data_IF_522982785419
#
_entry.id   IF_522982785419
#
_cell.length_a   1.000
_cell.length_b   1.000
_cell.length_c   1.000
_cell.angle_alpha   90.00
_cell.angle_beta   90.00
_cell.angle_gamma   90.00
#
_symmetry.space_group_name_H-M   'P 1'
#
loop_
_entity.id
_entity.type
_entity.pdbx_description
1 polymer ?
#
# COMPACT_ATOMS: atom_id res chain seq x y z
N UNK A 1 -1.18 -16.14 5.76
CA UNK A 1 -2.59 -15.68 5.97
C UNK A 1 -3.86 -16.90 6.82
N UNK A 2 -4.35 -16.60 7.81
CA UNK A 2 -5.25 -17.87 8.14
C UNK A 2 -6.76 -18.32 6.89
N UNK A 3 -6.20 -19.09 6.69
CA UNK A 3 -7.90 -19.52 5.45
C UNK A 3 -8.94 -19.65 5.80
N UNK A 4 -10.00 -18.97 5.22
CA UNK A 4 -11.30 -18.58 5.38
C UNK A 4 -12.37 -19.80 5.56
N UNK A 5 -11.97 -20.37 4.11
CA UNK A 5 -13.00 -21.66 3.34
C UNK A 5 -12.77 -22.76 4.32
N UNK A 6 -13.53 -23.11 5.23
CA UNK A 6 -13.81 -24.32 5.98
C UNK A 6 -15.03 -24.30 7.38
N UNK A 7 -15.54 -23.40 7.46
CA UNK A 7 -16.16 -23.36 8.53
C UNK A 7 -18.04 -22.69 7.96
N UNK A 8 -19.01 -23.29 8.24
CA UNK A 8 -19.81 -22.95 7.95
C UNK A 8 -20.80 -22.10 9.08
N UNK A 9 -20.03 -21.20 9.80
CA UNK A 9 -19.92 -20.15 10.24
C UNK A 9 -19.04 -19.38 9.97
N UNK A 10 -19.55 -17.73 10.61
CA UNK A 10 -18.36 -16.56 10.66
C UNK A 10 -18.38 -15.81 11.51
N UNK A 11 -17.63 -14.51 11.78
CA UNK A 11 -17.39 -13.92 12.92
C UNK A 11 -18.13 -13.15 13.11
N UNK A 12 -19.39 -13.26 12.42
CA UNK A 12 -21.23 -12.00 12.71
C UNK A 12 -21.51 -13.00 13.79
N UNK A 13 -21.91 -14.69 13.44
CA UNK A 13 -22.01 -15.98 13.84
C UNK A 13 -21.69 -16.04 15.58
N UNK A 14 -20.15 -15.77 15.30
CA UNK A 14 -19.07 -15.87 16.26
C UNK A 14 -19.72 -14.44 17.71
N UNK A 15 -19.38 -13.15 16.97
CA UNK A 15 -19.78 -12.20 17.80
C UNK A 15 -21.57 -12.36 18.43
N UNK A 16 -22.13 -12.95 17.50
CA UNK A 16 -23.45 -12.98 18.38
C UNK A 16 -23.49 -14.19 19.30
N UNK A 17 -22.87 -15.48 18.90
CA UNK A 17 -22.45 -15.93 20.53
C UNK A 17 -22.08 -15.26 21.40
N UNK A 18 -21.17 -14.72 21.37
CA UNK A 18 -20.72 -14.00 22.36
C UNK A 18 -21.38 -12.85 23.34
N UNK A 19 -22.73 -12.43 22.43
CA UNK A 19 -23.77 -11.87 22.74
C UNK A 19 -23.09 -10.60 22.57
N UNK A 20 -22.06 -10.06 21.71
CA UNK A 20 -21.23 -9.02 21.63
C UNK A 20 -21.93 -7.61 21.27
N UNK A 21 -22.46 -6.27 22.40
CA UNK A 21 -23.54 -5.36 22.10
C UNK A 21 -22.71 -4.79 21.34
N UNK A 22 -23.52 -4.19 19.80
CA UNK A 22 -22.97 -3.77 18.53
C UNK A 22 -23.65 -2.28 18.75
N UNK A 23 -22.64 -1.56 18.29
CA UNK A 23 -23.17 0.28 18.90
C UNK A 23 -23.42 0.91 17.91
N UNK A 24 -22.34 0.74 16.40
CA UNK A 24 -22.98 1.83 15.02
C UNK A 24 -22.04 0.97 14.08
N UNK A 25 -22.81 0.54 12.62
CA UNK A 25 -22.03 -0.31 11.56
C UNK A 25 -21.25 -1.58 12.24
N UNK A 26 -20.23 -1.62 11.73
CA UNK A 26 -19.25 -2.53 12.18
C UNK A 26 -18.59 -2.62 13.71
N UNK A 27 -18.76 -1.38 14.38
CA UNK A 27 -18.36 -1.37 16.01
C UNK A 27 -19.17 -1.89 17.23
N UNK A 28 -18.40 -2.88 17.94
CA UNK A 28 -19.08 -3.59 19.23
C UNK A 28 -18.27 -2.83 20.16
N UNK A 29 -19.01 -3.32 21.58
CA UNK A 29 -18.16 -3.15 22.93
C UNK A 29 -16.81 -4.23 22.64
N UNK A 30 -15.66 -3.41 23.32
CA UNK A 30 -14.80 -4.73 23.64
C UNK A 30 -14.65 -5.22 24.87
N UNK A 31 -14.76 -6.76 24.89
CA UNK A 31 -14.78 -7.48 26.05
C UNK A 31 -13.44 -8.20 26.36
N UNK A 32 -12.06 -7.72 25.32
CA UNK A 32 -11.14 -7.82 25.78
C UNK A 32 -10.58 -6.59 26.97
N UNK A 33 -10.89 -5.52 27.15
CA UNK A 33 -10.66 -3.95 27.56
C UNK A 33 -11.81 -3.49 28.48
N UNK A 34 -12.99 -3.93 27.98
CA UNK A 34 -14.23 -3.66 28.92
C UNK A 34 -14.73 -2.32 28.08
N UNK A 35 -13.80 -2.16 27.24
CA UNK A 35 -14.34 -0.64 26.24
C UNK A 35 -15.99 -0.31 25.70
N UNK A 36 -17.03 0.21 26.44
CA UNK A 36 -17.97 0.31 25.84
C UNK A 36 -18.67 1.58 24.96
N UNK A 37 -17.37 1.83 24.35
CA UNK A 37 -17.79 3.34 23.36
C UNK A 37 -17.82 2.70 22.08
N UNK A 38 -18.16 1.69 21.34
CA UNK A 38 -17.90 1.11 20.18
C UNK A 38 -16.72 0.93 19.87
N UNK A 39 -15.23 0.48 20.22
CA UNK A 39 -14.22 0.86 20.04
C UNK A 39 -13.36 -0.42 19.02
N UNK A 40 -13.93 -1.78 18.95
CA UNK A 40 -14.06 -3.15 18.17
C UNK A 40 -14.44 -3.24 16.92
N UNK A 41 -13.57 -2.69 16.29
CA UNK A 41 -14.40 -2.76 14.77
C UNK A 41 -14.32 -4.29 14.04
N UNK A 42 -15.41 -5.19 13.97
CA UNK A 42 -15.60 -6.80 13.39
C UNK A 42 -15.93 -6.39 12.16
N UNK A 43 -15.21 -7.28 10.93
CA UNK A 43 -15.26 -6.75 9.53
C UNK A 43 -15.79 -8.52 8.87
N UNK A 44 -17.19 -8.47 8.77
CA UNK A 44 -17.45 -9.36 7.94
C UNK A 44 -17.03 -10.06 6.50
N UNK A 45 -17.32 -9.42 6.15
CA UNK A 45 -16.19 -8.99 4.96
C UNK A 45 -14.81 -10.24 4.44
N UNK A 46 -14.37 -10.13 6.02
CA UNK A 46 -12.60 -10.17 6.33
C UNK A 46 -12.76 -11.25 7.28
N UNK A 47 -13.29 -11.65 7.81
CA UNK A 47 -13.81 -12.47 9.47
C UNK A 47 -12.63 -12.21 10.21
N UNK A 48 -12.54 -10.53 10.34
CA UNK A 48 -11.29 -10.10 11.60
C UNK A 48 -12.16 -8.92 12.09
N UNK A 49 -11.38 -9.05 13.48
CA UNK A 49 -11.58 -8.04 14.76
C UNK A 49 -10.08 -7.14 14.65
N UNK A 50 -10.86 -6.34 15.24
CA UNK A 50 -9.56 -5.04 15.86
C UNK A 50 -10.16 -4.66 16.65
N UNK A 51 -9.54 -4.20 18.16
CA UNK A 51 -9.83 -2.72 18.92
C UNK A 51 -9.28 -1.78 18.81
N UNK A 52 -9.49 -0.89 18.41
CA UNK A 52 -9.09 0.52 18.43
C UNK A 52 -8.82 1.19 19.78
N UNK A 53 -8.61 0.34 21.01
CA UNK A 53 -8.22 0.86 22.32
C UNK A 53 -7.54 -0.04 22.77
N UNK A 54 -7.35 -1.08 22.77
CA UNK A 54 -6.28 -2.35 23.05
C UNK A 54 -5.68 -3.31 22.17
N UNK A 55 -5.63 -2.85 20.80
CA UNK A 55 -4.89 -3.62 19.77
C UNK A 55 -5.61 -4.85 19.68
N UNK A 56 -6.03 -5.40 20.72
CA UNK A 56 -6.27 -7.40 20.25
C UNK A 56 -6.82 -7.34 18.74
N UNK A 57 -6.91 -8.50 18.36
CA UNK A 57 -7.26 -8.31 16.50
C UNK A 57 -6.75 -9.78 16.40
N UNK A 58 -7.72 -10.26 15.18
CA UNK A 58 -7.42 -11.62 15.39
C UNK A 58 -9.02 -11.93 14.20
N UNK A 59 -8.30 -13.23 13.93
CA UNK A 59 -10.03 -13.96 12.91
C UNK A 59 -11.28 -14.26 14.19
N UNK A 60 -12.15 -15.15 13.22
CA UNK A 60 -13.13 -15.27 13.99
C UNK A 60 -12.90 -16.45 15.05
N UNK A 61 -12.41 -17.56 15.16
CA UNK A 61 -11.79 -18.59 16.12
C UNK A 61 -10.49 -17.52 17.51
N UNK A 62 -9.87 -16.71 17.30
CA UNK A 62 -9.31 -15.92 17.52
C UNK A 62 -10.24 -14.99 18.84
N UNK A 63 -11.34 -14.63 18.29
CA UNK A 63 -12.55 -13.78 18.64
C UNK A 63 -12.58 -14.62 20.03
N UNK A 64 -12.99 -15.96 19.76
CA UNK A 64 -13.37 -16.74 20.60
C UNK A 64 -12.61 -17.44 21.75
N UNK A 65 -11.55 -17.90 21.07
CA UNK A 65 -10.14 -18.46 21.92
C UNK A 65 -9.52 -17.43 22.63
N UNK A 66 -9.81 -16.12 22.27
CA UNK A 66 -8.80 -15.72 23.81
C UNK A 66 -9.92 -15.20 24.89
N UNK A 67 -10.92 -15.35 24.53
CA UNK A 67 -11.97 -15.02 25.73
C UNK A 67 -12.17 -16.01 26.76
N UNK A 68 -12.35 -17.40 26.15
CA UNK A 68 -12.07 -18.93 26.74
C UNK A 68 -10.76 -19.37 27.51
N UNK A 69 -10.19 -18.44 27.17
CA UNK A 69 -8.76 -19.41 26.86
C UNK A 69 -8.72 -20.43 26.18
N UNK A 70 -9.13 -20.76 24.96
CA UNK A 70 -8.78 -22.50 24.30
C UNK A 70 -7.87 -22.35 22.96
N UNK A 71 -7.03 -23.68 22.74
CA UNK A 71 -7.06 -23.75 21.28
C UNK A 71 -7.81 -23.43 20.41
N UNK A 72 -7.39 -23.40 19.05
CA UNK A 72 -8.60 -22.63 17.94
C UNK A 72 -9.26 -24.04 17.59
N UNK A 73 -8.87 -25.44 17.89
CA UNK A 73 -9.39 -26.53 17.73
C UNK A 73 -10.63 -26.58 18.79
N UNK A 74 -10.44 -26.06 19.94
CA UNK A 74 -11.52 -26.34 20.99
C UNK A 74 -12.01 -25.34 20.36
N UNK A 75 -12.13 -24.15 20.64
CA UNK A 75 -13.08 -22.92 19.94
C UNK A 75 -14.08 -23.24 18.87
N UNK A 76 -12.81 -24.09 18.03
CA UNK A 76 -13.84 -24.40 17.00
C UNK A 76 -14.84 -25.09 17.14
N UNK A 77 -14.51 -26.79 17.88
CA UNK A 77 -15.93 -27.51 18.17
C UNK A 77 -16.93 -26.86 19.37
N UNK A 78 -16.43 -26.09 20.13
CA UNK A 78 -17.47 -25.30 21.04
C UNK A 78 -18.29 -24.41 20.29
N UNK A 79 -17.64 -23.66 19.22
CA UNK A 79 -18.62 -23.02 18.66
C UNK A 79 -19.61 -23.57 17.82
N UNK A 80 -19.10 -24.29 17.17
CA UNK A 80 -20.45 -25.34 16.14
C UNK A 80 -21.50 -26.21 16.81
N UNK A 81 -20.94 -26.65 18.40
CA UNK A 81 -21.95 -27.42 19.39
C UNK A 81 -22.89 -26.29 19.47
N UNK A 82 -22.37 -25.15 19.78
CA UNK A 82 -23.21 -23.99 20.43
C UNK A 82 -24.14 -23.33 19.31
N UNK A 83 -24.01 -23.64 17.67
CA UNK A 83 -24.71 -22.99 17.10
C UNK A 83 -25.88 -24.05 16.18
N UNK A 84 -25.50 -25.10 16.94
CA UNK A 84 -26.27 -26.60 16.50
C UNK A 84 -26.26 -27.26 14.97
N UNK A 85 -24.42 -27.04 14.88
CA UNK A 85 -23.97 -27.09 13.69
C UNK A 85 -23.34 -28.78 13.83
N UNK A 86 -24.31 -29.57 13.78
CA UNK A 86 -24.27 -30.95 14.97
C UNK A 86 -22.74 -31.67 13.45
N UNK A 87 -22.41 -32.47 14.24
CA UNK A 87 -20.81 -33.40 13.39
C UNK A 87 -20.01 -33.06 12.65
N UNK A 88 -18.82 -33.11 12.83
CA UNK A 88 -17.60 -33.11 12.12
C UNK A 88 -17.72 -33.78 11.27
N UNK A 89 -17.70 -33.41 9.72
CA UNK A 89 -17.86 -33.36 7.96
C UNK A 89 -16.33 -33.95 8.15
N UNK A 90 -16.04 -35.26 8.64
CA UNK A 90 -15.36 -36.08 7.37
C UNK A 90 -15.16 -35.78 6.69
N UNK A 91 -15.66 -34.75 5.38
CA UNK A 91 -15.76 -34.97 4.39
C UNK A 91 -14.42 -34.04 3.90
N UNK A 92 -13.59 -34.78 3.30
CA UNK A 92 -12.28 -34.70 2.41
C UNK A 92 -13.03 -35.12 1.51
N UNK A 93 -13.86 -34.29 0.40
CA UNK A 93 -13.91 -34.08 -0.91
C UNK A 93 -13.13 -33.16 -1.14
N UNK A 94 -11.94 -33.80 -1.89
CA UNK A 94 -11.35 -32.11 -2.86
C UNK A 94 -12.37 -32.00 -3.62
N UNK A 95 -13.34 -30.87 -3.29
CA UNK A 95 -12.44 -29.26 -4.33
C UNK A 95 -10.98 -29.25 -4.12
N UNK A 96 -10.79 -29.29 -5.21
CA UNK A 96 -9.35 -28.44 -5.90
C UNK A 96 -9.53 -27.43 -5.45
N UNK A 97 -10.10 -26.39 -4.26
CA UNK A 97 -8.81 -25.68 -4.22
C UNK A 97 -7.73 -25.81 -4.61
N UNK A 98 -7.28 -25.00 -5.94
CA UNK A 98 -5.88 -24.41 -6.08
C UNK A 98 -5.72 -24.15 -4.88
N UNK A 99 -4.60 -24.60 -3.84
CA UNK A 99 -4.12 -23.47 -3.14
C UNK A 99 -3.69 -23.14 -4.47
N UNK A 100 -4.25 -21.89 -4.14
CA UNK A 100 -3.49 -20.73 -5.13
C UNK A 100 -2.23 -20.29 -4.66
N UNK A 101 -1.09 -20.92 -4.94
CA UNK A 101 0.00 -20.80 -4.74
C UNK A 101 0.44 -19.53 -4.37
N UNK A 102 1.05 -18.79 -3.52
CA UNK A 102 0.94 -17.55 -3.46
C UNK A 102 2.16 -17.23 -4.15
N UNK A 103 1.85 -16.23 -5.77
CA UNK A 103 2.47 -16.25 -7.20
C UNK A 103 4.29 -15.81 -6.66
N UNK A 104 4.92 -16.94 -7.46
CA UNK A 104 6.32 -16.82 -6.96
C UNK A 104 6.75 -15.43 -7.18
N UNK A 105 6.85 -14.50 -5.78
CA UNK A 105 7.50 -12.79 -5.95
C UNK A 105 9.02 -12.87 -6.71
N UNK A 106 8.90 -11.94 -7.00
CA UNK A 106 10.32 -11.41 -7.42
C UNK A 106 11.20 -10.67 -6.73
N UNK A 107 12.65 -10.09 -6.38
CA UNK A 107 13.38 -10.03 -5.70
C UNK A 107 13.03 -8.38 -6.14
N UNK A 108 13.22 -6.92 -5.38
CA UNK A 108 13.54 -6.08 -6.01
C UNK A 108 14.76 -5.83 -6.54
N UNK A 109 14.15 -5.10 -7.63
CA UNK A 109 15.54 -5.60 -8.43
C UNK A 109 16.82 -4.00 -8.06
N UNK A 110 17.82 -3.73 -8.37
CA UNK A 110 18.94 -2.46 -8.10
C UNK A 110 18.03 -1.13 -8.19
N UNK A 111 18.43 -0.87 -7.11
CA UNK A 111 17.93 1.10 -7.72
C UNK A 111 18.29 1.77 -9.35
N UNK A 112 19.65 0.97 -9.94
CA UNK A 112 20.10 1.83 -10.86
C UNK A 112 18.89 1.30 -12.04
N UNK A 113 18.39 0.04 -11.90
CA UNK A 113 18.02 -0.87 -12.80
C UNK A 113 16.48 -0.80 -12.87
N UNK A 114 16.18 -0.26 -11.25
CA UNK A 114 14.72 0.88 -11.25
C UNK A 114 14.70 1.84 -11.92
N UNK A 115 15.26 2.62 -11.15
CA UNK A 115 15.51 3.96 -11.98
C UNK A 115 16.00 4.04 -13.43
N UNK A 116 16.69 3.34 -14.23
CA UNK A 116 16.37 3.08 -15.62
C UNK A 116 15.03 2.93 -16.26
N UNK A 117 14.41 2.06 -15.82
CA UNK A 117 13.20 1.22 -16.56
C UNK A 117 12.17 2.10 -15.67
N UNK A 118 11.71 3.11 -14.80
CA UNK A 118 11.02 4.26 -14.82
C UNK A 118 10.93 5.21 -15.65
N UNK A 119 12.55 5.87 -15.79
CA UNK A 119 12.92 7.03 -16.94
C UNK A 119 12.65 6.76 -17.82
N UNK A 120 12.93 5.31 -18.70
CA UNK A 120 12.35 5.02 -20.01
C UNK A 120 10.97 5.10 -20.20
N UNK A 121 10.14 4.39 -19.63
CA UNK A 121 8.50 4.40 -19.19
C UNK A 121 8.13 5.76 -18.78
N UNK A 122 8.73 6.58 -17.83
CA UNK A 122 7.81 7.89 -18.00
C UNK A 122 8.57 8.58 -19.48
N UNK A 123 9.20 8.14 -19.87
CA UNK A 123 9.74 9.54 -21.00
C UNK A 123 9.08 8.84 -22.30
N UNK A 124 8.46 8.10 -22.40
CA UNK A 124 6.83 7.30 -23.70
C UNK A 124 5.58 7.41 -22.93
N UNK A 125 5.64 7.95 -21.75
CA UNK A 125 4.07 8.04 -21.39
C UNK A 125 4.30 9.83 -21.95
N UNK A 126 2.52 9.80 -22.09
CA UNK A 126 1.88 11.17 -22.61
C UNK A 126 1.63 11.55 -20.84
N UNK A 127 1.69 12.75 -21.07
CA UNK A 127 0.57 13.91 -20.17
C UNK A 127 -0.34 14.66 -20.62
N UNK A 128 -1.97 14.21 -20.27
CA UNK A 128 -3.06 14.55 -21.02
C UNK A 128 -3.01 15.90 -19.88
N UNK A 129 -3.77 17.00 -20.91
CA UNK A 129 -4.23 18.11 -20.51
C UNK A 129 -4.54 18.47 -19.40
N UNK A 130 -5.30 17.50 -18.75
CA UNK A 130 -6.43 17.94 -17.49
C UNK A 130 -5.25 17.51 -16.58
N UNK A 131 -4.32 16.72 -16.27
CA UNK A 131 -3.24 16.46 -15.37
C UNK A 131 -2.39 17.58 -15.37
N UNK A 132 -1.76 18.09 -16.61
CA UNK A 132 -0.96 19.13 -16.69
C UNK A 132 -1.83 20.17 -15.89
N UNK A 133 -3.12 20.70 -16.38
CA UNK A 133 -3.78 21.94 -15.60
C UNK A 133 -3.41 21.51 -14.26
N UNK A 134 -3.92 20.53 -13.73
CA UNK A 134 -3.84 20.12 -11.93
C UNK A 134 -2.70 20.33 -11.57
N UNK A 135 -1.38 19.94 -12.34
CA UNK A 135 0.08 20.40 -11.69
C UNK A 135 0.29 21.92 -11.98
N UNK A 136 -0.28 22.62 -13.03
CA UNK A 136 -0.14 23.65 -12.99
C UNK A 136 -0.66 24.32 -12.06
N UNK A 137 -2.20 24.24 -11.79
CA UNK A 137 -2.62 24.68 -10.74
C UNK A 137 -2.62 25.00 -9.35
N UNK A 138 -1.28 23.80 -9.25
CA UNK A 138 -0.76 23.63 -8.01
C UNK A 138 0.45 24.61 -8.11
N UNK A 139 0.89 25.41 -8.86
CA UNK A 139 2.15 26.27 -9.00
C UNK A 139 3.27 25.88 -9.68
N UNK A 140 3.08 24.58 -10.34
CA UNK A 140 4.31 23.91 -10.96
C UNK A 140 4.41 24.51 -12.54
N UNK A 141 5.49 24.73 -12.68
CA UNK A 141 5.96 25.57 -14.43
C UNK A 141 5.61 23.79 -14.95
N UNK A 142 5.98 24.64 -16.15
CA UNK A 142 6.03 23.40 -17.05
C UNK A 142 7.61 22.88 -17.20
N UNK A 143 8.38 23.24 -17.08
CA UNK A 143 9.78 23.11 -17.00
C UNK A 143 10.12 22.16 -15.43
N UNK A 144 9.30 22.20 -14.88
CA UNK A 144 9.52 22.00 -13.04
C UNK A 144 8.65 19.97 -13.63
N UNK A 145 7.51 20.47 -14.20
CA UNK A 145 6.81 19.07 -14.39
C UNK A 145 7.43 18.38 -15.26
N UNK A 146 8.38 19.15 -16.29
CA UNK A 146 9.18 18.12 -17.63
C UNK A 146 10.39 17.34 -16.60
N UNK A 147 10.77 18.17 -15.69
CA UNK A 147 11.78 17.79 -15.00
C UNK A 147 11.35 16.44 -14.31
N UNK A 148 10.49 16.59 -13.57
CA UNK A 148 9.91 15.65 -12.29
C UNK A 148 8.93 14.47 -13.26
N UNK A 149 9.01 14.44 -14.45
CA UNK A 149 8.75 13.61 -15.24
C UNK A 149 7.10 13.09 -15.06
N UNK A 150 6.30 13.72 -14.74
CA UNK A 150 5.06 13.43 -14.45
C UNK A 150 4.01 13.24 -15.87
N UNK A 151 3.68 12.12 -15.49
CA UNK A 151 2.54 11.16 -17.05
C UNK A 151 1.50 10.93 -16.39
N UNK A 152 0.76 10.61 -17.06
CA UNK A 152 -0.43 10.26 -17.32
C UNK A 152 -0.55 8.65 -17.00
N UNK A 153 -1.17 7.94 -16.59
CA UNK A 153 -1.37 5.86 -16.43
C UNK A 153 -2.06 6.08 -17.67
N UNK A 154 -1.37 5.35 -18.82
CA UNK A 154 -2.11 4.62 -20.00
C UNK A 154 -2.94 3.71 -19.58
N UNK A 155 -4.40 3.82 -20.27
CA UNK A 155 -5.65 2.63 -20.18
C UNK A 155 -5.09 1.65 -20.99
N UNK A 156 -4.52 1.77 -21.46
CA UNK A 156 -4.75 0.28 -23.16
C UNK A 156 -3.19 0.00 -23.50
N UNK A 157 -2.82 -0.81 -24.03
CA UNK A 157 -1.40 -1.24 -24.52
C UNK A 157 0.04 -1.64 -23.67
N UNK A 158 -0.46 -1.57 -22.55
CA UNK A 158 -0.25 -2.37 -21.39
C UNK A 158 1.10 -3.15 -21.92
N UNK A 159 1.12 -4.43 -22.36
CA UNK A 159 2.06 -5.50 -22.92
C UNK A 159 2.69 -4.58 -23.63
N UNK A 160 2.09 -3.37 -24.95
CA UNK A 160 2.90 -3.68 -25.61
C UNK A 160 4.27 -2.65 -25.50
N UNK A 161 4.01 -1.80 -24.07
CA UNK A 161 4.58 -0.74 -23.38
C UNK A 161 6.07 -1.73 -22.60
N UNK A 162 5.26 -2.68 -22.00
CA UNK A 162 6.54 -3.80 -21.46
C UNK A 162 7.26 -4.16 -22.66
N UNK A 163 7.35 -4.58 -23.69
CA UNK A 163 7.81 -5.42 -24.90
C UNK A 163 8.72 -4.04 -24.83
N UNK A 164 8.50 -2.95 -25.56
CA UNK A 164 9.08 -1.65 -26.06
C UNK A 164 10.30 -1.24 -24.71
N UNK A 165 9.79 -1.49 -23.75
CA UNK A 165 10.84 -1.40 -22.44
C UNK A 165 11.74 -2.22 -22.52
N UNK A 166 11.53 -3.62 -22.86
CA UNK A 166 12.44 -4.64 -23.00
C UNK A 166 13.30 -4.98 -23.94
N UNK A 167 12.79 -4.27 -25.50
CA UNK A 167 13.32 -4.09 -26.74
C UNK A 167 14.68 -2.98 -26.35
N UNK A 168 14.12 -1.67 -25.33
CA UNK A 168 15.16 -1.17 -25.07
C UNK A 168 16.77 -1.61 -23.83
N UNK A 169 16.51 -2.74 -23.08
CA UNK A 169 17.17 -3.50 -22.60
C UNK A 169 16.92 -2.61 -21.27
N UNK A 170 15.25 -2.49 -20.70
CA UNK A 170 15.09 -2.60 -19.47
C UNK A 170 14.34 -3.74 -18.01
N UNK A 171 15.46 -3.74 -17.30
CA UNK A 171 14.77 -4.73 -16.60
C UNK A 171 13.33 -4.79 -16.21
N UNK A 172 12.46 -5.30 -16.39
CA UNK A 172 11.04 -5.24 -15.49
C UNK A 172 10.69 -6.36 -14.67
N UNK A 173 11.93 -7.21 -14.08
CA UNK A 173 11.60 -7.94 -13.26
C UNK A 173 12.17 -7.87 -11.87
N UNK A 174 11.34 -7.70 -10.90
CA UNK A 174 11.65 -7.08 -9.76
C UNK A 174 11.45 -5.34 -9.57
N UNK A 175 11.12 -4.64 -10.74
CA UNK A 175 11.06 -3.16 -10.70
C UNK A 175 9.34 -2.86 -10.33
N UNK A 176 9.15 -2.63 -9.22
CA UNK A 176 7.38 -2.45 -8.54
C UNK A 176 6.47 -2.10 -9.84
N UNK A 177 5.67 -2.62 -10.00
CA UNK A 177 4.31 -2.04 -11.14
C UNK A 177 4.49 -3.23 -12.25
N UNK A 178 5.68 -3.64 -12.41
CA UNK A 178 5.93 -4.79 -13.48
C UNK A 178 5.13 -6.24 -12.82
N UNK A 179 4.50 -7.39 -13.83
CA UNK A 179 4.71 -8.31 -13.30
C UNK A 179 4.56 -9.38 -14.49
N UNK A 180 4.15 -10.50 -14.55
CA UNK A 180 3.77 -11.11 -15.48
C UNK A 180 2.51 -11.80 -15.32
N UNK A 181 1.75 -11.70 -16.84
CA UNK A 181 0.20 -12.07 -16.70
C UNK A 181 -0.10 -13.58 -16.94
N UNK A 182 -1.29 -13.90 -16.99
CA UNK A 182 -1.58 -15.33 -16.66
C UNK A 182 -1.10 -16.51 -18.47
N UNK A 183 -0.58 -15.12 -19.29
CA UNK A 183 0.16 -15.69 -20.42
C UNK A 183 1.75 -15.88 -20.13
N UNK A 184 2.26 -15.33 -18.87
CA UNK A 184 3.75 -15.01 -18.88
C UNK A 184 4.42 -13.93 -19.79
N UNK A 185 3.58 -13.00 -20.26
CA UNK A 185 3.83 -11.86 -20.45
C UNK A 185 4.30 -10.79 -19.89
N UNK A 186 5.10 -10.04 -19.90
CA UNK A 186 5.36 -8.64 -19.05
C UNK A 186 3.92 -7.76 -19.10
N UNK A 187 3.97 -7.16 -18.15
CA UNK A 187 2.39 -6.31 -18.45
C UNK A 187 2.83 -5.29 -17.12
N UNK A 188 2.09 -3.84 -16.95
CA UNK A 188 2.01 -3.13 -15.78
C UNK A 188 0.94 -3.37 -15.16
N UNK A 189 0.88 -2.90 -13.52
CA UNK A 189 -0.16 -3.00 -12.43
C UNK A 189 -1.07 -1.66 -12.80
N UNK A 190 -1.33 -1.33 -13.84
CA UNK A 190 -2.49 0.03 -14.21
C UNK A 190 -4.04 -1.03 -14.74
N UNK A 191 -5.04 -0.01 -13.43
CA UNK A 191 -5.46 -0.32 -14.21
C UNK A 191 -7.52 0.68 -14.37
N UNK A 192 -7.84 0.68 -15.47
CA UNK A 192 -9.16 1.51 -15.26
C UNK A 192 -9.52 2.30 -14.06
N UNK A 193 -9.63 1.88 -13.15
CA UNK A 193 -10.59 2.27 -11.83
C UNK A 193 -9.41 3.13 -11.07
N UNK A 194 -8.30 2.81 -11.33
CA UNK A 194 -7.23 3.99 -11.18
C UNK A 194 -6.29 4.47 -11.95
N UNK A 195 -7.61 5.10 -12.77
CA UNK A 195 -6.94 6.52 -13.54
C UNK A 195 -6.28 7.41 -12.90
N UNK A 196 -5.34 8.24 -13.46
CA UNK A 196 -4.48 9.08 -13.05
C UNK A 196 -3.56 9.80 -13.45
N UNK A 197 -2.06 10.08 -12.91
CA UNK A 197 -1.04 10.13 -12.55
C UNK A 197 0.17 10.13 -12.42
N UNK A 198 1.07 9.62 -12.46
CA UNK A 198 2.56 9.20 -12.03
C UNK A 198 3.11 9.95 -11.21
N UNK A 199 3.50 10.25 -10.08
CA UNK A 199 4.33 11.23 -9.27
C UNK A 199 5.71 10.01 -8.67
N UNK A 200 6.78 10.52 -9.58
CA UNK A 200 8.10 9.56 -9.75
C UNK A 200 8.58 10.19 -8.17
N UNK A 201 8.75 9.02 -7.47
CA UNK A 201 9.69 8.84 -6.30
C UNK A 201 10.99 8.73 -6.23
N UNK A 202 12.11 9.60 -5.53
CA UNK A 202 13.24 9.68 -5.89
C UNK A 202 13.92 9.45 -4.61
N UNK A 203 15.13 8.66 -4.77
CA UNK A 203 16.72 8.75 -3.85
C UNK A 203 17.09 9.92 -3.33
N UNK A 204 17.75 10.37 -2.55
CA UNK A 204 18.96 10.97 -1.84
C UNK A 204 19.68 11.03 -3.16
N UNK A 205 20.11 9.66 -3.78
CA UNK A 205 21.09 9.97 -5.03
C UNK A 205 20.24 10.83 -6.52
N UNK A 206 19.22 11.18 -6.40
CA UNK A 206 18.37 11.83 -7.32
C UNK A 206 17.46 10.90 -8.48
N UNK A 207 17.80 8.81 -8.21
CA UNK A 207 17.51 8.18 -8.45
C UNK A 207 15.97 7.75 -8.24
N UNK A 208 15.12 7.87 -9.40
CA UNK A 208 13.83 7.39 -9.25
C UNK A 208 13.75 5.68 -8.57
N UNK A 209 12.95 5.41 -7.64
CA UNK A 209 12.86 4.18 -7.10
C UNK A 209 11.47 3.61 -6.99
N UNK A 210 10.28 4.52 -7.29
CA UNK A 210 9.34 3.92 -7.14
C UNK A 210 8.45 4.78 -8.34
N UNK A 211 6.56 4.93 -8.00
CA UNK A 211 6.15 6.08 -8.13
C UNK A 211 4.71 5.49 -7.47
N UNK A 212 4.03 6.82 -7.28
CA UNK A 212 2.86 7.15 -6.85
C UNK A 212 1.87 7.29 -8.20
N UNK A 213 0.41 6.79 -7.69
CA UNK A 213 -0.58 7.17 -8.78
C UNK A 213 -1.09 7.95 -8.09
N UNK A 214 -1.68 9.66 -8.33
CA UNK A 214 -2.78 10.12 -8.11
C UNK A 214 -3.91 10.11 -9.05
N UNK A 215 -4.87 9.64 -8.18
CA UNK A 215 -6.27 9.54 -8.70
C UNK A 215 -6.95 9.91 -9.21
N UNK A 216 -7.60 10.25 -9.94
CA UNK A 216 -8.57 11.38 -10.33
C UNK A 216 -9.42 11.30 -9.87
N UNK A 217 -10.13 10.04 -9.06
CA UNK A 217 -11.15 9.95 -8.76
C UNK A 217 -10.72 8.91 -7.69
N UNK A 218 -10.71 9.52 -6.44
CA UNK A 218 -10.03 9.08 -5.04
C UNK A 218 -11.16 8.11 -4.03
N UNK A 219 -11.16 6.89 -3.43
CA UNK A 219 -12.34 6.24 -3.40
C UNK A 219 -11.41 6.05 -1.47
N UNK A 220 -12.93 6.08 -0.78
CA UNK A 220 -12.31 6.18 0.87
C UNK A 220 -11.49 7.07 1.00
N UNK A 221 -11.50 8.55 0.79
CA UNK A 221 -10.39 9.01 0.90
C UNK A 221 -8.75 9.09 0.60
N UNK A 222 -8.81 8.16 -0.12
CA UNK A 222 -7.06 7.20 -0.73
C UNK A 222 -7.13 8.37 -2.08
N UNK A 223 -6.43 9.18 -1.78
CA UNK A 223 -5.78 9.95 -3.05
C UNK A 223 -4.86 9.43 -4.13
N UNK A 224 -4.06 8.48 -2.63
CA UNK A 224 -2.95 8.71 -3.72
C UNK A 224 -2.28 6.68 -3.58
N UNK A 225 -2.25 5.85 -4.84
CA UNK A 225 -1.75 4.39 -4.64
C UNK A 225 -0.24 4.20 -5.10
N UNK A 226 0.42 3.01 -4.54
CA UNK A 226 1.71 2.93 -4.86
C UNK A 226 1.97 2.18 -6.72
N UNK A 227 2.36 2.88 -7.02
CA UNK A 227 2.42 1.44 -8.61
C UNK A 227 3.52 0.53 -8.47
N UNK A 228 2.61 -0.64 -7.69
CA UNK A 228 3.28 -1.74 -7.39
C UNK A 228 2.84 -3.05 -7.93
N UNK A 229 3.89 -3.96 -8.02
CA UNK A 229 2.62 -5.43 -8.12
C UNK A 229 2.78 -6.68 -7.36
N UNK A 230 2.89 -6.32 -5.87
CA UNK A 230 2.81 -7.08 -5.13
C UNK A 230 1.68 -7.59 -4.67
N UNK A 231 1.53 -9.31 -4.77
CA UNK A 231 1.04 -10.44 -5.05
C UNK A 231 0.32 -10.38 -6.55
N UNK A 232 1.34 -10.48 -7.55
CA UNK A 232 1.49 -10.77 -8.79
C UNK A 232 2.10 -11.65 -8.81
N UNK A 233 2.35 -12.97 -10.34
CA UNK A 233 3.39 -13.45 -10.79
C UNK A 233 4.70 -12.56 -10.94
N UNK A 234 5.56 -12.90 -10.44
CA UNK A 234 7.32 -12.07 -10.30
C UNK A 234 6.90 -10.64 -10.37
N UNK A 235 5.79 -10.76 -9.42
CA UNK A 235 5.85 -8.86 -9.00
C UNK A 235 6.70 -8.24 -7.93
N UNK A 236 6.68 -7.44 -7.44
CA UNK A 236 7.12 -6.81 -5.83
C UNK A 236 6.23 -5.48 -5.13
N UNK A 237 6.47 -5.76 -4.21
CA UNK A 237 5.89 -4.37 -3.49
C UNK A 237 7.07 -3.35 -3.55
N UNK A 238 6.35 -1.96 -3.92
CA UNK A 238 7.49 -0.73 -4.26
C UNK A 238 8.43 -0.85 -2.51
N UNK A 239 7.65 -1.11 -1.49
CA UNK A 239 8.79 -1.06 -0.04
C UNK A 239 8.29 0.32 0.41
N UNK A 240 7.57 1.13 -0.38
CA UNK A 240 6.87 2.47 -0.32
C UNK A 240 7.82 3.34 0.32
N UNK A 241 9.23 4.01 -0.57
CA UNK A 241 10.28 4.60 -0.44
C UNK A 241 9.90 5.71 0.04
N UNK A 242 10.80 6.54 0.66
CA UNK A 242 11.36 7.99 1.10
C UNK A 242 11.14 8.94 -0.16
N UNK A 243 10.64 9.62 -1.15
CA UNK A 243 10.82 10.71 -1.64
C UNK A 243 11.77 11.77 -0.80
N UNK A 244 13.27 11.86 -1.47
CA UNK A 244 14.18 13.35 -1.41
C UNK A 244 14.40 14.25 -2.53
N UNK A 245 14.45 15.22 -2.31
CA UNK A 245 14.34 16.62 -3.25
C UNK A 245 14.84 17.69 -2.42
N UNK A 246 16.34 18.13 -3.29
CA UNK A 246 16.80 19.45 -2.98
C UNK A 246 18.28 19.22 -2.72
N UNK A 247 19.13 19.81 -2.01
CA UNK A 247 20.76 19.74 -1.65
C UNK A 247 21.05 18.73 -0.65
N UNK A 248 21.82 17.78 -0.66
CA UNK A 248 21.82 17.06 0.76
C UNK A 248 22.79 17.31 1.65
N UNK A 249 23.61 18.62 1.31
CA UNK A 249 24.58 19.10 2.35
C UNK A 249 23.97 20.62 2.76
N UNK A 250 23.21 20.71 3.24
CA UNK A 250 22.29 21.98 3.92
C UNK A 250 22.34 21.55 5.27
N UNK A 251 22.06 22.83 6.07
CA UNK A 251 21.70 22.62 7.72
C UNK A 251 20.49 22.03 8.11
N UNK A 252 19.12 22.96 7.57
CA UNK A 252 17.71 22.56 7.43
C UNK A 252 17.23 21.92 6.53
N UNK A 253 16.68 20.54 7.14
CA UNK A 253 15.82 19.78 6.31
C UNK A 253 14.47 19.73 6.61
N UNK A 254 13.34 19.41 5.90
CA UNK A 254 12.07 19.53 6.06
C UNK A 254 11.57 18.05 5.84
N UNK A 255 10.69 17.94 6.93
CA UNK A 255 10.00 16.30 6.69
C UNK A 255 8.70 16.60 6.48
N UNK A 256 7.76 15.78 5.29
CA UNK A 256 6.55 16.37 5.34
C UNK A 256 5.95 15.05 4.55
N UNK A 257 4.64 14.82 4.44
CA UNK A 257 3.71 13.95 3.49
C UNK A 257 3.40 14.31 2.27
N UNK A 258 4.01 13.25 1.01
CA UNK A 258 2.96 13.06 0.02
C UNK A 258 4.38 13.43 -0.87
N UNK A 259 4.99 12.93 -1.84
CA UNK A 259 6.21 13.32 -2.85
C UNK A 259 5.47 14.31 -3.94
N UNK A 260 4.43 14.55 -4.28
CA UNK A 260 4.31 15.76 -4.79
C UNK A 260 4.64 17.24 -3.59
N UNK A 261 4.02 16.79 -2.53
CA UNK A 261 3.71 18.13 -2.16
C UNK A 261 5.29 18.70 -1.75
N UNK A 262 5.91 17.76 -1.01
CA UNK A 262 7.38 17.94 -0.70
C UNK A 262 8.25 18.70 -2.44
N UNK A 263 7.91 18.33 -3.79
CA UNK A 263 7.94 18.76 -4.89
C UNK A 263 8.04 20.06 -4.57
N UNK A 264 6.81 20.83 -4.71
CA UNK A 264 5.96 21.69 -4.94
C UNK A 264 6.93 22.70 -3.96
N UNK A 265 6.70 22.08 -2.47
CA UNK A 265 7.35 23.38 -1.29
C UNK A 265 8.88 22.97 -1.76
N UNK A 266 9.77 22.38 -2.22
CA UNK A 266 11.03 22.52 -2.58
C UNK A 266 11.27 23.59 -3.74
N UNK A 267 9.89 23.40 -4.51
CA UNK A 267 10.25 24.44 -5.99
C UNK A 267 9.72 26.32 -5.56
N UNK A 268 8.81 26.09 -4.27
CA UNK A 268 8.41 28.02 -4.23
C UNK A 268 9.44 27.78 -2.98
N UNK A 269 10.07 27.20 -2.16
CA UNK A 269 10.94 27.77 -0.80
C UNK A 269 12.60 27.63 -0.77
N UNK A 270 13.25 26.74 -1.91
CA UNK A 270 14.37 26.58 -2.41
C UNK A 270 14.60 25.19 -0.81
N UNK A 271 14.25 24.84 -0.19
CA UNK A 271 14.43 23.87 1.16
C UNK A 271 14.66 22.33 0.13
N UNK A 272 15.45 21.81 1.37
CA UNK A 272 15.00 19.95 1.05
C UNK A 272 14.56 19.61 2.02
N UNK A 273 13.63 18.53 0.99
CA UNK A 273 12.47 18.01 1.71
C UNK A 273 12.85 16.33 1.80
N UNK A 274 12.20 15.95 2.89
CA UNK A 274 12.00 14.51 2.60
C UNK A 274 10.93 14.28 2.78
N UNK A 275 10.25 13.29 1.90
CA UNK A 275 8.53 12.93 2.12
C UNK A 275 8.04 11.50 2.11
N UNK A 276 7.38 11.36 3.18
CA UNK A 276 6.96 10.11 3.84
C UNK A 276 5.65 10.24 2.74
N UNK A 277 5.33 9.00 2.38
CA UNK A 277 3.65 8.38 1.63
C UNK A 277 2.82 8.48 2.88
N UNK A 278 3.16 8.46 3.84
CA UNK A 278 2.18 8.74 4.93
C UNK A 278 3.02 8.86 6.04
N UNK A 279 2.11 9.04 7.40
CA UNK A 279 2.67 9.50 8.70
C UNK A 279 3.67 8.51 9.44
N UNK A 280 3.05 6.96 9.01
CA UNK A 280 3.14 5.76 9.92
C UNK A 280 3.96 5.10 8.93
N UNK A 281 5.08 5.60 8.29
CA UNK A 281 6.03 5.27 7.74
C UNK A 281 7.91 4.89 7.82
N UNK A 282 7.82 4.70 9.34
CA UNK A 282 9.17 5.42 9.85
C UNK A 282 10.24 4.39 9.37
N UNK A 283 9.77 3.12 9.10
CA UNK A 283 11.13 1.85 8.90
C UNK A 283 11.77 2.50 7.77
N UNK A 284 11.16 3.20 6.25
CA UNK A 284 12.48 3.84 5.18
C UNK A 284 12.98 5.17 5.38
N UNK A 285 12.22 5.83 6.56
CA UNK A 285 12.52 7.19 7.07
C UNK A 285 13.87 7.10 7.53
N UNK A 286 14.19 5.93 8.35
CA UNK A 286 15.48 6.24 10.02
C UNK A 286 16.45 5.68 8.86
N UNK A 287 16.96 5.20 7.36
CA UNK A 287 18.16 4.77 6.75
C UNK A 287 18.76 6.31 6.14
N UNK A 288 17.20 7.24 5.75
CA UNK A 288 17.73 8.43 5.11
C UNK A 288 17.79 9.75 6.24
N UNK A 289 17.29 9.64 7.48
CA UNK A 289 17.46 10.51 8.47
C UNK A 289 19.39 10.07 8.74
N UNK A 290 19.51 8.82 9.35
CA UNK A 290 20.68 8.65 8.78
C UNK A 290 22.28 8.87 8.36
N UNK A 291 21.58 9.23 7.07
CA UNK A 291 22.63 9.84 6.06
C UNK A 291 22.81 11.52 5.99
N UNK A 292 21.71 11.82 6.62
CA UNK A 292 21.48 13.12 6.33
C UNK A 292 22.31 13.61 7.66
N UNK A 293 22.55 12.99 8.96
CA UNK A 293 23.17 13.29 10.16
C UNK A 293 24.50 13.16 9.97
N UNK A 294 24.88 11.99 8.90
CA UNK A 294 26.22 12.04 8.48
C UNK A 294 26.53 13.09 7.93
N UNK A 295 26.24 14.21 7.51
CA UNK A 295 26.18 15.53 6.18
C UNK A 295 26.13 16.30 7.41
N UNK A 296 25.48 17.71 6.61
CA UNK A 296 25.48 19.15 7.62
C UNK A 296 24.63 19.21 8.07
N UNK A 297 23.14 18.07 8.14
CA UNK A 297 21.94 18.51 8.61
C UNK A 297 22.29 18.61 10.23
N UNK A 298 21.60 19.97 10.64
CA UNK A 298 21.66 19.95 12.20
C UNK A 298 20.26 20.34 12.91
N UNK A 299 19.30 20.39 11.95
CA UNK A 299 18.06 20.77 12.21
C UNK A 299 17.14 19.72 10.90
N UNK A 300 16.30 19.15 11.66
CA UNK A 300 14.86 18.71 11.39
C UNK A 300 13.75 19.61 11.47
N UNK A 301 13.15 20.22 10.21
CA UNK A 301 11.73 20.34 10.38
C UNK A 301 10.79 19.60 10.04
N UNK A 302 9.49 19.10 10.94
CA UNK A 302 8.55 18.51 10.69
C UNK A 302 7.50 19.77 10.42
N UNK A 303 6.80 19.48 9.36
CA UNK A 303 6.14 20.06 8.80
C UNK A 303 4.81 19.46 7.25
N UNK A 304 4.61 18.24 8.35
CA UNK A 304 3.19 17.91 7.81
C UNK A 304 2.16 18.56 7.51
N UNK A 305 0.91 17.83 7.34
CA UNK A 305 -0.52 18.75 7.10
C UNK A 305 -1.21 19.21 8.36
N UNK A 306 -1.86 20.05 9.07
CA UNK A 306 -2.39 20.79 10.31
C UNK A 306 -3.51 20.29 10.09
N UNK A 307 -3.81 18.55 10.11
CA UNK A 307 -5.01 17.55 10.43
C UNK A 307 -5.19 17.46 11.84
N UNK A 308 -6.23 17.46 12.46
CA UNK A 308 -6.50 16.94 13.84
C UNK A 308 -6.35 15.00 13.97
#
# INVERSE_FOLDING_TARGET
MYDMTGFDYDITDVANLLRLHKRRGNYYDCPFCGDTKGRLNINPAKNVFRCNRCDKSGGMLQLYADLHNLTYREANEEIREALNKGEYRQVRQAKVQEEKEEPVQSKLAPLDERHRTYTELLDRLPLYSVHRENLRSRGLTIEQIKERRYRSVPMYGLHKIAETLQESGCVLEGVPGFYRDTEERWTLNFKTKNSGFLVPVESMDGKIQACQIRLDHPRDNNKYLWFSSAGYPHGVSSGSPVHVIGDLDVENVYLTEGGLKGSIAHYLSGHTFICLAGVNMYRSLRPVLEEFQRRKMKFLFEAFDMDK
#
